data_IF_414379649122
#
_entry.id   IF_414379649122
#
_cell.length_a   1.000
_cell.length_b   1.000
_cell.length_c   1.000
_cell.angle_alpha   90.00
_cell.angle_beta   90.00
_cell.angle_gamma   90.00
#
_symmetry.space_group_name_H-M   'P 1'
#
loop_
_entity.id
_entity.type
_entity.pdbx_description
1 polymer ?
#
# COMPACT_ATOMS: atom_id res chain seq x y z
N UNK A 1 -21.20 -8.66 13.76
CA UNK A 1 -20.91 -7.70 12.81
C UNK A 1 -19.36 -7.43 13.60
N UNK A 2 -18.17 -7.85 13.02
CA UNK A 2 -16.72 -7.25 13.47
C UNK A 2 -16.46 -6.05 13.03
N UNK A 3 -15.88 -5.13 13.73
CA UNK A 3 -15.10 -3.54 13.76
C UNK A 3 -13.78 -3.84 13.90
N UNK A 4 -13.52 -3.78 12.55
CA UNK A 4 -11.83 -3.56 12.14
C UNK A 4 -11.09 -2.31 12.59
N UNK A 5 -10.36 -2.03 12.89
CA UNK A 5 -9.49 -0.97 13.82
C UNK A 5 -8.18 -0.85 12.17
N UNK A 6 -8.09 0.15 11.54
CA UNK A 6 -7.42 0.29 10.95
C UNK A 6 -6.46 0.95 11.23
N UNK A 7 -5.02 0.84 10.37
CA UNK A 7 -3.86 1.17 11.06
C UNK A 7 -2.97 2.03 10.02
N UNK A 8 -2.96 3.52 10.43
CA UNK A 8 -2.12 4.80 10.03
C UNK A 8 -0.85 4.50 9.17
N UNK A 9 -0.38 4.82 7.94
CA UNK A 9 0.93 4.71 7.72
C UNK A 9 1.41 6.42 7.42
N UNK A 10 2.37 6.81 8.04
CA UNK A 10 2.68 8.28 7.87
C UNK A 10 3.97 8.70 7.01
N UNK A 11 3.28 8.04 5.78
CA UNK A 11 4.88 8.38 4.76
C UNK A 11 4.85 9.52 4.34
N UNK A 12 6.10 10.59 3.99
CA UNK A 12 6.23 11.66 3.64
C UNK A 12 5.37 12.43 2.30
N UNK A 13 4.09 11.95 1.79
CA UNK A 13 3.84 11.64 0.93
C UNK A 13 2.18 12.16 1.20
N UNK A 14 1.72 11.48 2.12
CA UNK A 14 0.70 11.41 2.71
C UNK A 14 0.34 13.45 3.46
N UNK A 15 -1.26 13.26 3.03
CA UNK A 15 -2.29 14.61 3.61
C UNK A 15 -1.77 14.51 5.04
N UNK A 16 -1.24 15.94 6.07
CA UNK A 16 -1.47 16.44 7.19
C UNK A 16 -2.84 15.89 7.98
N UNK A 17 -3.92 16.30 6.77
CA UNK A 17 -5.30 16.83 7.86
C UNK A 17 -6.49 15.25 6.61
N UNK A 18 -6.41 15.33 5.60
CA UNK A 18 -7.30 14.59 4.92
C UNK A 18 -7.77 13.28 6.06
N UNK A 19 -6.87 12.24 6.03
CA UNK A 19 -7.29 10.75 6.58
C UNK A 19 -8.24 11.13 8.07
N UNK A 20 -7.75 12.23 8.81
CA UNK A 20 -8.16 13.02 10.26
C UNK A 20 -9.57 13.31 10.25
N UNK A 21 -9.79 14.12 9.12
CA UNK A 21 -10.86 14.61 7.98
C UNK A 21 -11.75 13.83 8.15
N UNK A 22 -11.47 12.49 7.58
CA UNK A 22 -12.21 11.55 6.73
C UNK A 22 -12.91 10.83 8.34
N UNK A 23 -11.82 11.08 9.33
CA UNK A 23 -12.53 9.66 10.43
C UNK A 23 -12.97 10.43 11.35
N UNK A 24 -13.33 11.98 11.39
CA UNK A 24 -13.79 12.69 12.09
C UNK A 24 -12.70 13.01 13.45
N UNK A 25 -11.68 12.99 13.50
CA UNK A 25 -10.34 12.99 14.46
C UNK A 25 -9.55 14.45 14.30
N UNK A 26 -9.10 14.22 15.46
CA UNK A 26 -7.65 15.47 15.37
C UNK A 26 -6.71 14.62 14.99
N UNK A 27 -6.04 15.42 13.78
CA UNK A 27 -4.85 15.02 13.46
C UNK A 27 -3.70 14.81 14.28
N UNK A 28 -2.77 13.85 13.82
CA UNK A 28 -1.64 13.39 14.61
C UNK A 28 -0.30 14.26 14.48
N UNK A 29 -0.49 15.38 13.42
CA UNK A 29 0.28 16.32 13.86
C UNK A 29 1.53 16.18 12.13
N UNK A 30 1.24 14.75 11.55
CA UNK A 30 2.32 14.54 11.07
C UNK A 30 1.51 13.63 9.72
N UNK A 31 2.03 13.63 8.52
CA UNK A 31 1.66 13.31 7.23
C UNK A 31 0.71 11.91 7.47
N UNK A 32 -0.03 11.89 7.12
CA UNK A 32 -0.91 10.18 7.19
C UNK A 32 -1.80 9.96 5.89
N UNK A 33 -0.86 9.10 4.99
CA UNK A 33 -0.78 8.60 4.00
C UNK A 33 -1.62 7.59 3.53
N UNK A 34 -1.51 6.26 4.90
CA UNK A 34 -2.33 5.44 4.11
C UNK A 34 -2.88 5.14 5.94
N UNK A 35 -4.09 4.60 5.38
CA UNK A 35 -5.07 3.66 6.60
C UNK A 35 -5.35 2.09 5.77
N UNK A 36 -4.76 1.26 6.63
CA UNK A 36 -4.94 0.12 6.13
C UNK A 36 -5.95 -0.95 6.96
N UNK A 37 -6.15 -1.43 6.19
CA UNK A 37 -7.49 -3.02 6.76
C UNK A 37 -6.60 -4.31 6.92
N UNK A 38 -5.48 -4.74 7.55
CA UNK A 38 -4.97 -5.73 7.70
C UNK A 38 -5.14 -6.47 8.82
N UNK A 39 -6.36 -6.02 9.62
CA UNK A 39 -6.23 -7.20 11.17
C UNK A 39 -6.85 -8.22 10.64
N UNK A 40 -6.46 -9.24 9.62
CA UNK A 40 -6.74 -10.72 9.75
C UNK A 40 -5.92 -11.43 8.24
N UNK A 41 -5.08 -11.87 9.12
CA UNK A 41 -4.01 -12.98 8.41
C UNK A 41 -4.58 -13.97 7.77
N UNK A 42 -4.67 -13.89 6.25
CA UNK A 42 -4.96 -14.95 5.38
C UNK A 42 -5.80 -14.39 4.16
N UNK A 43 -6.14 -12.73 4.61
CA UNK A 43 -6.94 -12.50 2.84
C UNK A 43 -6.16 -12.09 1.58
N UNK A 44 -6.95 -12.84 1.08
CA UNK A 44 -6.60 -12.56 -0.46
C UNK A 44 -6.20 -11.04 -0.86
N UNK A 45 -7.13 -10.71 -0.46
CA UNK A 45 -6.84 -8.48 -0.48
C UNK A 45 -6.14 -7.65 0.58
N UNK A 46 -6.07 -6.50 0.29
CA UNK A 46 -5.59 -5.82 1.53
C UNK A 46 -6.51 -4.18 0.94
N UNK A 47 -7.21 -4.06 1.80
CA UNK A 47 -8.08 -2.54 1.64
C UNK A 47 -6.91 -1.01 2.09
N UNK A 48 -6.90 -0.64 1.48
CA UNK A 48 -6.72 1.21 1.77
C UNK A 48 -7.79 1.78 2.32
N UNK A 49 -7.48 3.38 2.45
CA UNK A 49 -7.99 4.63 2.12
C UNK A 49 -6.35 5.55 1.98
N UNK A 50 -6.13 6.22 0.36
CA UNK A 50 -4.82 7.09 1.01
C UNK A 50 -5.64 8.14 0.44
N UNK A 51 -4.65 8.93 0.99
CA UNK A 51 -4.73 10.54 1.14
C UNK A 51 -3.25 10.97 0.74
N UNK A 52 -3.01 10.92 -0.57
CA UNK A 52 -1.90 11.51 -1.26
C UNK A 52 -1.66 13.58 -1.36
N UNK A 53 -1.20 13.67 -0.96
CA UNK A 53 -0.42 15.23 -0.78
C UNK A 53 0.02 15.74 -1.81
N UNK A 54 1.48 14.48 -2.13
CA UNK A 54 2.18 14.74 -3.56
C UNK A 54 2.11 13.78 -4.09
N UNK A 55 2.98 13.63 -5.69
CA UNK A 55 2.47 12.61 -6.94
C UNK A 55 3.29 11.37 -6.24
N UNK A 56 3.21 10.32 -6.89
CA UNK A 56 3.57 9.46 -6.31
C UNK A 56 4.45 8.92 -7.59
N UNK A 57 5.47 7.53 -7.37
CA UNK A 57 6.02 7.38 -8.70
C UNK A 57 5.21 6.21 -9.43
N UNK A 58 5.19 6.52 -10.86
CA UNK A 58 4.55 5.51 -12.07
C UNK A 58 4.82 4.16 -11.19
N UNK A 59 4.16 3.17 -11.42
CA UNK A 59 3.67 1.75 -11.28
C UNK A 59 4.06 0.86 -12.04
N UNK A 60 4.64 0.03 -12.45
CA UNK A 60 4.46 -1.39 -13.50
C UNK A 60 3.86 -2.38 -12.82
N UNK A 61 2.93 -3.48 -12.71
CA UNK A 61 2.53 -4.44 -12.13
C UNK A 61 2.75 -5.92 -13.61
N UNK A 62 3.85 -6.55 -12.62
CA UNK A 62 4.20 -7.99 -13.41
C UNK A 62 2.52 -8.50 -13.85
N UNK A 63 2.73 -9.30 -14.99
CA UNK A 63 1.66 -10.64 -15.00
C UNK A 63 1.85 -11.27 -14.17
N UNK A 64 1.41 -12.53 -14.13
CA UNK A 64 1.85 -14.22 -13.07
C UNK A 64 2.82 -14.39 -13.78
N UNK A 65 3.05 -14.50 -14.95
CA UNK A 65 4.61 -14.92 -15.92
C UNK A 65 5.62 -14.39 -15.31
N UNK A 66 5.81 -12.99 -15.43
CA UNK A 66 6.84 -12.54 -15.05
C UNK A 66 7.04 -11.84 -13.17
N UNK A 67 5.84 -12.24 -12.76
CA UNK A 67 5.84 -12.14 -11.03
C UNK A 67 6.95 -13.31 -10.77
N UNK A 68 6.13 -14.47 -11.00
CA UNK A 68 7.00 -15.78 -10.94
C UNK A 68 8.87 -16.00 -11.33
N UNK A 69 9.05 -15.19 -12.60
CA UNK A 69 10.27 -14.96 -12.86
C UNK A 69 11.39 -14.42 -12.08
N UNK A 70 10.76 -13.32 -12.10
CA UNK A 70 11.68 -12.32 -11.64
C UNK A 70 11.35 -12.53 -9.49
N UNK A 71 10.72 -13.09 -9.04
CA UNK A 71 10.82 -13.89 -7.88
C UNK A 71 12.03 -14.50 -7.30
N UNK A 72 11.77 -15.72 -8.39
CA UNK A 72 13.03 -16.84 -8.95
C UNK A 72 14.38 -16.11 -8.45
N UNK A 73 14.56 -15.27 -9.29
CA UNK A 73 15.70 -14.85 -10.04
C UNK A 73 16.17 -13.97 -8.40
N UNK A 74 15.63 -13.01 -7.72
CA UNK A 74 15.88 -12.33 -6.75
C UNK A 74 16.02 -13.32 -5.12
N UNK A 75 15.11 -13.88 -4.98
CA UNK A 75 15.81 -15.87 -4.25
C UNK A 75 17.31 -16.40 -4.75
N UNK A 76 17.15 -16.41 -6.00
CA UNK A 76 18.58 -17.34 -6.67
C UNK A 76 19.85 -16.43 -5.95
N UNK A 77 19.34 -14.97 -6.40
CA UNK A 77 20.40 -14.13 -6.32
C UNK A 77 20.59 -13.84 -4.22
N UNK A 78 20.34 -14.24 -3.75
CA UNK A 78 20.40 -14.32 -2.29
C UNK A 78 19.76 -12.96 -1.40
N UNK A 79 19.16 -12.06 -2.25
CA UNK A 79 18.23 -10.51 -1.87
C UNK A 79 17.38 -10.89 -0.72
N UNK A 80 17.62 -10.10 0.33
CA UNK A 80 16.65 -10.46 1.46
C UNK A 80 15.19 -9.86 1.35
N UNK A 81 14.23 -10.12 2.23
CA UNK A 81 12.93 -9.41 1.45
C UNK A 81 12.22 -7.84 1.49
N UNK A 82 13.61 -7.29 2.68
CA UNK A 82 13.30 -6.17 2.99
C UNK A 82 14.55 -5.70 2.56
N UNK A 83 15.15 -5.96 1.63
CA UNK A 83 16.34 -5.50 0.53
C UNK A 83 15.69 -4.26 -0.31
N UNK A 84 16.29 -2.93 0.18
CA UNK A 84 15.52 -1.69 -0.61
C UNK A 84 15.64 -2.34 -2.37
N UNK A 85 16.53 -2.74 -2.91
CA UNK A 85 16.46 -3.38 -3.96
C UNK A 85 16.08 -4.03 -4.58
N UNK A 86 14.63 -4.60 -3.61
CA UNK A 86 14.19 -5.94 -4.16
C UNK A 86 12.80 -5.32 -4.81
N UNK A 87 12.55 -5.87 -6.15
CA UNK A 87 11.44 -5.42 -6.67
C UNK A 87 10.36 -6.48 -6.98
N UNK A 88 10.85 -7.89 -6.80
CA UNK A 88 9.52 -9.05 -6.65
C UNK A 88 9.33 -9.52 -5.47
N UNK A 89 8.92 -8.65 -4.24
CA UNK A 89 8.19 -8.85 -2.84
C UNK A 89 7.71 -10.36 -2.88
N UNK A 90 6.67 -10.91 -3.86
CA UNK A 90 6.16 -12.24 -3.75
C UNK A 90 6.04 -12.89 -5.38
N UNK A 91 5.59 -13.94 -5.66
CA UNK A 91 5.83 -14.59 -6.80
C UNK A 91 3.84 -14.35 -7.90
N UNK A 92 3.57 -13.41 -6.69
CA UNK A 92 2.08 -13.25 -7.49
C UNK A 92 1.96 -11.68 -8.12
N UNK A 93 0.50 -11.82 -9.40
CA UNK A 93 0.42 -10.86 -9.96
C UNK A 93 0.15 -9.66 -8.76
N UNK A 94 -0.53 -8.46 -9.40
CA UNK A 94 -1.33 -7.52 -8.06
C UNK A 94 -1.81 -6.54 -9.19
N UNK A 95 -2.90 -7.29 -9.22
CA UNK A 95 -4.04 -6.97 -9.44
C UNK A 95 -4.67 -5.51 -8.62
N UNK A 96 -5.32 -4.47 -9.04
CA UNK A 96 -5.37 -3.11 -8.47
C UNK A 96 -6.64 -2.46 -8.36
N UNK A 97 -7.46 -2.05 -7.96
CA UNK A 97 -8.73 -0.98 -8.30
C UNK A 97 -8.50 0.39 -7.60
N UNK A 98 -8.80 1.40 -7.89
CA UNK A 98 -8.75 3.06 -7.43
C UNK A 98 -10.10 3.36 -7.32
N UNK A 99 -10.84 3.33 -6.27
CA UNK A 99 -12.06 3.87 -6.05
C UNK A 99 -11.77 5.44 -5.70
N UNK A 100 -12.23 6.56 -6.55
CA UNK A 100 -11.94 8.07 -5.52
C UNK A 100 -13.65 8.35 -4.79
N UNK A 101 -12.97 9.29 -3.34
CA UNK A 101 -13.15 9.25 -2.62
C UNK A 101 -13.94 10.84 -2.41
N UNK A 102 -13.02 11.34 -3.31
CA UNK A 102 -12.49 13.05 -3.69
C UNK A 102 -12.20 12.70 -5.11
N UNK A 103 -12.26 14.14 -5.77
CA UNK A 103 -11.99 14.40 -6.83
C UNK A 103 -10.58 13.84 -6.92
N UNK A 104 -9.52 12.69 -7.60
CA UNK A 104 -8.59 12.43 -7.83
C UNK A 104 -7.50 12.46 -9.17
N UNK A 105 -6.45 12.78 -8.93
CA UNK A 105 -6.16 12.93 -10.57
C UNK A 105 -4.46 12.28 -10.84
#
# INVERSE_FOLDING_TARGET
MHRLTGSIRHYDWGSTTALAALRGVEGSGRPEAELWFDDRPGLPFLVKVLAVDRPLSLQIHPDSEAAQVGFAAEEAAGLPSDDPRRSFRDNRPKPELACALSPFE
#
